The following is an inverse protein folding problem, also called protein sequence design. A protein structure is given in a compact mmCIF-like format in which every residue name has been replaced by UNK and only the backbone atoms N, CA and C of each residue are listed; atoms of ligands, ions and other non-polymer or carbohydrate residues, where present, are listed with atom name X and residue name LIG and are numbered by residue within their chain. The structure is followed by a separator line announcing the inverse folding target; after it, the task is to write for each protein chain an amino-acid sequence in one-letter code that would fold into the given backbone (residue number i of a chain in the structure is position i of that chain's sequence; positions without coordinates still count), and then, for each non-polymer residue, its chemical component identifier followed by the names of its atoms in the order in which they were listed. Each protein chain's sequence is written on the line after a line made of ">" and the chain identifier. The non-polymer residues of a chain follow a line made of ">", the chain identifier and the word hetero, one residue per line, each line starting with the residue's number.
data_IF_158081034902
#
_entry.id   IF_158081034902
#
_cell.length_a   1.000
_cell.length_b   1.000
_cell.length_c   1.000
_cell.angle_alpha   90.00
_cell.angle_beta   90.00
_cell.angle_gamma   90.00
#
_symmetry.space_group_name_H-M   'P 1'
#
loop_
_entity.id
_entity.type
_entity.pdbx_description
1 polymer ?
#
# COMPACT_ATOMS: atom_id res chain seq x y z
N UNK A 1 -18.51 -57.88 1.99
CA UNK A 1 -17.85 -56.77 0.52
C UNK A 1 -17.34 -57.05 -0.73
N UNK A 2 -18.56 -56.69 -1.21
CA UNK A 2 -18.54 -57.03 -2.77
C UNK A 2 -17.20 -56.61 -3.25
N UNK A 3 -16.98 -57.09 -4.51
CA UNK A 3 -15.64 -56.74 -5.37
C UNK A 3 -16.49 -55.35 -6.69
N UNK A 4 -17.65 -55.26 -6.29
CA UNK A 4 -18.79 -54.15 -7.18
C UNK A 4 -18.12 -52.48 -6.59
N UNK A 5 -17.93 -52.82 -5.13
CA UNK A 5 -18.32 -51.84 -4.36
C UNK A 5 -16.71 -51.20 -4.07
N UNK A 6 -15.59 -51.84 -4.74
CA UNK A 6 -13.97 -51.41 -4.79
C UNK A 6 -13.60 -50.72 -5.90
N UNK A 7 -14.57 -50.72 -7.43
CA UNK A 7 -14.55 -49.93 -8.46
C UNK A 7 -15.65 -48.91 -8.34
N UNK A 8 -16.37 -48.38 -7.75
CA UNK A 8 -17.36 -47.30 -7.40
C UNK A 8 -16.58 -46.16 -6.63
N UNK A 9 -16.10 -47.01 -5.45
CA UNK A 9 -15.20 -45.92 -4.84
C UNK A 9 -13.68 -45.43 -5.78
N UNK A 10 -13.09 -46.16 -6.55
CA UNK A 10 -12.02 -45.79 -7.09
C UNK A 10 -12.22 -44.68 -8.35
N UNK A 11 -13.74 -45.23 -8.91
CA UNK A 11 -14.63 -43.92 -9.65
C UNK A 11 -14.53 -42.80 -9.34
N UNK A 12 -15.21 -42.74 -7.95
CA UNK A 12 -15.62 -41.43 -7.29
C UNK A 12 -14.38 -40.40 -6.73
N UNK A 13 -13.09 -41.25 -6.58
CA UNK A 13 -11.72 -40.79 -5.97
C UNK A 13 -11.25 -40.19 -7.33
N UNK A 14 -11.18 -40.64 -8.81
CA UNK A 14 -11.20 -40.07 -9.87
C UNK A 14 -11.43 -38.90 -10.41
N UNK A 15 -13.25 -38.89 -10.15
CA UNK A 15 -14.14 -37.62 -10.66
C UNK A 15 -13.51 -36.08 -9.33
N UNK A 16 -13.51 -36.35 -8.43
CA UNK A 16 -13.05 -35.60 -7.46
C UNK A 16 -11.68 -34.57 -7.74
N UNK A 17 -10.77 -35.18 -8.37
CA UNK A 17 -9.72 -34.62 -8.72
C UNK A 17 -9.15 -33.91 -10.28
N UNK A 18 -10.47 -34.28 -10.82
CA UNK A 18 -10.81 -33.18 -11.89
C UNK A 18 -11.64 -32.03 -11.77
N UNK A 19 -12.13 -31.87 -11.01
CA UNK A 19 -12.96 -30.74 -10.43
C UNK A 19 -11.82 -29.63 -9.27
N UNK A 20 -10.85 -30.11 -8.89
CA UNK A 20 -10.07 -29.64 -7.69
C UNK A 20 -8.88 -28.84 -8.97
N UNK A 21 -8.36 -29.01 -10.24
CA UNK A 21 -7.55 -28.44 -11.02
C UNK A 21 -7.99 -27.49 -11.34
N UNK A 22 -9.47 -26.87 -11.68
CA UNK A 22 -9.93 -26.04 -12.23
C UNK A 22 -10.02 -24.87 -11.46
N UNK A 23 -9.93 -24.72 -10.25
CA UNK A 23 -9.71 -23.63 -9.21
C UNK A 23 -8.38 -22.91 -8.68
N UNK A 24 -7.18 -23.91 -9.01
CA UNK A 24 -6.24 -23.28 -8.93
C UNK A 24 -5.84 -22.33 -10.06
N UNK A 25 -6.54 -22.18 -11.06
CA UNK A 25 -6.08 -20.73 -12.41
C UNK A 25 -6.12 -19.89 -12.24
N UNK A 26 -6.60 -19.56 -11.03
CA UNK A 26 -7.30 -18.00 -11.16
C UNK A 26 -6.72 -16.70 -10.09
N UNK A 27 -5.69 -17.23 -9.51
CA UNK A 27 -5.02 -16.46 -8.95
C UNK A 27 -3.54 -16.38 -9.30
N UNK A 28 -3.09 -15.33 -9.78
CA UNK A 28 -2.19 -14.88 -10.36
C UNK A 28 -1.15 -13.53 -9.09
N UNK A 29 -0.47 -14.09 -9.13
CA UNK A 29 0.19 -13.38 -7.41
C UNK A 29 0.67 -11.89 -8.35
N UNK A 30 0.28 -11.07 -7.61
CA UNK A 30 0.46 -9.24 -7.85
C UNK A 30 1.59 -8.90 -8.44
N UNK A 31 2.94 -10.37 -7.63
CA UNK A 31 3.87 -9.92 -7.66
C UNK A 31 4.81 -11.07 -8.43
N UNK A 32 3.92 -12.02 -9.53
CA UNK A 32 4.67 -12.79 -10.26
C UNK A 32 5.79 -11.86 -11.40
N UNK A 33 6.86 -12.52 -11.73
CA UNK A 33 8.29 -12.35 -11.89
C UNK A 33 8.31 -11.89 -13.43
N UNK A 34 6.76 -11.83 -13.97
CA UNK A 34 6.48 -11.37 -15.16
C UNK A 34 5.27 -10.84 -15.17
N UNK A 35 4.77 -9.68 -14.09
CA UNK A 35 3.72 -9.09 -13.60
C UNK A 35 3.78 -8.09 -14.10
N UNK A 36 2.58 -7.16 -14.67
CA UNK A 36 2.73 -5.75 -14.92
C UNK A 36 3.21 -4.73 -13.83
N UNK A 37 2.72 -5.21 -12.61
CA UNK A 37 3.41 -4.64 -11.33
C UNK A 37 4.66 -4.55 -11.01
N UNK A 38 5.67 -5.54 -11.42
CA UNK A 38 6.48 -5.88 -11.58
C UNK A 38 7.53 -4.94 -12.62
N UNK A 39 7.38 -4.23 -13.70
CA UNK A 39 7.47 -2.94 -14.49
C UNK A 39 7.31 -2.21 -13.97
N UNK A 40 7.33 -1.73 -12.72
CA UNK A 40 7.35 -0.21 -11.85
C UNK A 40 8.43 -0.27 -10.84
N UNK A 41 8.57 -1.48 -10.33
CA UNK A 41 9.92 -1.44 -9.55
C UNK A 41 11.14 -1.34 -9.92
N UNK A 42 11.72 -0.25 -8.88
CA UNK A 42 12.85 -0.01 -9.53
C UNK A 42 12.71 1.28 -10.52
N UNK A 43 11.86 1.44 -11.04
CA UNK A 43 11.80 2.79 -12.48
C UNK A 43 11.24 3.83 -11.75
N UNK A 44 10.38 3.92 -10.27
CA UNK A 44 10.39 5.31 -9.97
C UNK A 44 11.01 5.88 -8.85
N UNK A 45 11.63 7.46 -9.80
CA UNK A 45 11.87 8.62 -8.34
C UNK A 45 10.89 8.92 -7.64
N UNK A 46 11.49 8.45 -6.36
CA UNK A 46 10.62 8.68 -5.07
C UNK A 46 10.38 10.26 -4.73
N UNK A 47 9.93 10.75 -4.04
CA UNK A 47 9.87 11.83 -3.22
C UNK A 47 11.13 12.52 -2.41
N UNK A 48 11.34 13.62 -2.16
CA UNK A 48 11.82 14.18 -1.10
C UNK A 48 11.24 14.66 -0.18
N UNK A 49 11.72 14.44 1.12
CA UNK A 49 11.18 15.13 2.15
C UNK A 49 12.27 15.55 3.19
N UNK A 50 11.76 17.00 3.59
CA UNK A 50 12.57 17.62 4.69
C UNK A 50 12.16 17.48 6.31
N UNK A 51 11.44 16.36 6.59
CA UNK A 51 10.20 16.53 7.56
C UNK A 51 10.98 14.77 7.72
N UNK A 52 10.99 14.30 9.52
CA UNK A 52 10.53 12.81 10.02
C UNK A 52 9.59 12.41 9.47
N UNK A 53 8.39 12.48 9.12
CA UNK A 53 7.15 12.14 8.75
C UNK A 53 7.18 11.55 7.34
N UNK A 54 7.96 12.27 6.38
CA UNK A 54 8.19 12.16 5.19
C UNK A 54 9.41 10.97 4.71
N UNK A 55 10.66 10.76 5.92
CA UNK A 55 11.28 10.52 6.02
C UNK A 55 10.90 8.53 6.04
N UNK A 56 10.23 8.58 7.33
CA UNK A 56 9.38 7.20 7.05
C UNK A 56 8.54 6.66 6.35
N UNK A 57 8.04 8.13 5.34
CA UNK A 57 7.05 7.24 4.51
C UNK A 57 7.92 7.26 2.73
N UNK A 58 8.69 7.68 2.77
CA UNK A 58 9.65 7.50 1.95
C UNK A 58 10.40 6.13 2.03
N UNK A 59 10.65 5.41 3.13
CA UNK A 59 11.51 4.41 3.88
C UNK A 59 10.39 3.34 3.24
N UNK A 60 9.41 3.44 3.77
CA UNK A 60 8.28 2.21 3.51
C UNK A 60 8.09 2.12 2.05
N UNK A 61 7.97 3.59 1.17
CA UNK A 61 7.69 3.19 -0.39
C UNK A 61 8.79 2.91 -0.56
N UNK A 62 10.61 2.89 -0.52
CA UNK A 62 11.38 2.10 -1.26
C UNK A 62 11.51 0.87 -0.71
N UNK A 63 11.13 0.25 0.51
CA UNK A 63 10.91 -1.22 0.89
C UNK A 63 9.61 -1.89 -0.16
N UNK A 64 8.95 -1.17 -0.51
CA UNK A 64 7.90 -1.70 -1.68
C UNK A 64 8.32 -1.58 -2.72
N UNK A 65 8.77 -0.28 -3.31
CA UNK A 65 8.86 -0.24 -5.04
C UNK A 65 10.22 -0.37 -5.46
N UNK A 66 11.26 -1.07 -4.35
CA UNK A 66 12.54 -0.84 -4.48
C UNK A 66 13.58 0.35 -4.61
N UNK A 67 14.09 0.28 -4.43
CA UNK A 67 15.35 1.39 -4.99
C UNK A 67 15.64 1.79 -6.81
N UNK A 68 15.37 3.03 -7.02
CA UNK A 68 15.48 3.54 -8.00
C UNK A 68 16.77 3.32 -8.99
N UNK A 69 16.55 1.99 -10.26
CA UNK A 69 17.68 2.05 -11.12
C UNK A 69 17.34 2.91 -12.43
N UNK A 70 16.28 3.15 -12.78
CA UNK A 70 15.84 3.71 -14.03
C UNK A 70 14.83 4.90 -13.38
N UNK A 71 14.64 5.96 -14.07
CA UNK A 71 14.05 7.00 -13.50
C UNK A 71 13.38 7.20 -14.97
N UNK A 72 11.97 5.90 -15.18
CA UNK A 72 11.30 6.22 -15.96
C UNK A 72 9.44 7.13 -15.66
N UNK A 73 9.78 6.53 -14.07
CA UNK A 73 8.35 7.71 -13.38
C UNK A 73 8.75 8.70 -12.34
N UNK A 74 8.25 9.65 -12.01
CA UNK A 74 8.18 10.26 -11.05
C UNK A 74 7.23 10.52 -10.30
N UNK A 75 7.39 9.80 -8.47
CA UNK A 75 6.47 10.07 -7.78
C UNK A 75 6.10 11.39 -7.13
N UNK A 76 4.77 11.93 -6.81
CA UNK A 76 4.69 13.01 -5.81
C UNK A 76 3.87 12.71 -5.11
N UNK A 77 4.35 13.33 -3.51
CA UNK A 77 2.99 12.83 -2.81
C UNK A 77 2.74 14.06 -1.87
N UNK A 78 1.83 14.76 -1.91
CA UNK A 78 1.29 15.67 -0.66
C UNK A 78 0.81 15.57 0.86
N UNK A 79 1.61 15.13 1.90
CA UNK A 79 0.89 14.97 2.90
C UNK A 79 0.43 15.70 3.74
N UNK A 80 -0.61 15.24 4.30
CA UNK A 80 -1.08 16.09 5.68
C UNK A 80 -1.63 14.99 6.96
N UNK A 81 -1.52 16.23 8.02
CA UNK A 81 -1.90 15.48 9.47
C UNK A 81 -2.89 16.14 10.10
N UNK A 82 -3.94 15.52 9.98
CA UNK A 82 -4.90 16.10 11.22
C UNK A 82 -5.51 15.43 12.74
N UNK A 83 -5.32 16.61 13.59
CA UNK A 83 -5.07 15.98 15.13
C UNK A 83 -6.94 16.20 15.72
N UNK A 84 -7.13 15.30 16.15
CA UNK A 84 -8.48 15.48 17.15
C UNK A 84 -8.37 14.72 18.07
N UNK A 85 -9.49 15.15 19.18
CA UNK A 85 -9.24 14.82 20.46
C UNK A 85 -11.01 14.14 20.40
N UNK A 86 -10.57 12.98 21.13
CA UNK A 86 -11.90 11.71 20.98
C UNK A 86 -12.03 11.59 22.26
N UNK A 87 -11.10 11.66 23.31
CA UNK A 87 -11.76 11.64 25.22
C UNK A 87 -11.68 12.52 26.13
N UNK A 88 -12.63 13.54 26.48
CA UNK A 88 -12.23 14.44 27.56
C UNK A 88 -12.78 13.99 28.73
N UNK A 89 -11.48 13.80 30.12
CA UNK A 89 -12.34 13.77 31.23
C UNK A 89 -12.78 14.91 31.89
N UNK A 90 -13.32 14.22 33.20
CA UNK A 90 -14.74 15.37 33.73
C UNK A 90 -13.35 16.62 34.12
N UNK A 91 -12.19 16.97 34.25
CA UNK A 91 -11.62 17.45 34.76
C UNK A 91 -10.62 18.56 33.53
N UNK A 92 -11.50 18.14 31.77
CA UNK A 92 -11.23 18.85 30.99
C UNK A 92 -9.89 18.05 30.73
N UNK A 93 -9.14 17.34 31.18
CA UNK A 93 -8.04 17.05 30.14
C UNK A 93 -8.52 16.04 29.03
N UNK A 94 -7.25 16.47 28.22
CA UNK A 94 -7.84 15.38 26.83
C UNK A 94 -6.56 13.86 26.73
N UNK A 95 -7.34 12.79 27.10
CA UNK A 95 -7.04 11.66 27.30
C UNK A 95 -6.83 10.96 26.53
N UNK A 96 -7.38 10.56 25.54
CA UNK A 96 -7.01 10.25 23.86
C UNK A 96 -7.23 11.20 22.78
N UNK A 97 -6.32 11.63 21.72
CA UNK A 97 -6.13 12.33 20.92
C UNK A 97 -5.62 10.47 19.73
N UNK A 98 -7.15 11.21 18.48
CA UNK A 98 -6.67 10.74 16.97
C UNK A 98 -5.71 11.50 16.34
N UNK A 99 -5.05 10.71 15.63
CA UNK A 99 -3.72 11.47 14.28
C UNK A 99 -4.39 10.57 13.40
N UNK A 100 -5.20 11.69 12.20
CA UNK A 100 -5.06 11.15 10.45
C UNK A 100 -4.31 11.41 9.93
N UNK A 101 -3.81 10.65 9.31
CA UNK A 101 -2.82 11.42 8.11
C UNK A 101 -3.10 11.01 6.97
N UNK A 102 -3.24 12.16 5.29
CA UNK A 102 -3.87 11.67 4.11
C UNK A 102 -2.52 12.07 3.63
N UNK A 103 -2.23 11.36 2.58
CA UNK A 103 -1.52 11.70 1.25
C UNK A 103 -2.45 11.44 0.20
N UNK A 104 -2.07 12.36 -0.28
CA UNK A 104 -2.22 12.36 -2.11
C UNK A 104 -1.09 12.12 -2.64
N UNK A 105 -1.26 11.82 -4.16
CA UNK A 105 -0.10 11.15 -4.85
C UNK A 105 -0.44 11.04 -6.44
N UNK A 106 0.18 11.18 -6.81
CA UNK A 106 0.36 11.16 -8.33
C UNK A 106 1.46 11.23 -9.19
N UNK A 107 1.70 10.01 -9.56
CA UNK A 107 2.60 9.68 -10.44
C UNK A 107 2.65 10.44 -12.34
N UNK A 108 3.91 10.22 -12.42
CA UNK A 108 4.27 11.35 -13.60
C UNK A 108 4.68 10.55 -14.72
N UNK A 109 4.93 10.51 -16.18
CA UNK A 109 6.11 9.91 -16.56
C UNK A 109 7.33 11.13 -16.57
N UNK A 110 8.38 10.71 -16.50
CA UNK A 110 9.61 11.02 -16.02
C UNK A 110 10.87 12.11 -17.19
N UNK A 111 9.96 11.65 -18.69
CA UNK A 111 10.65 12.24 -20.29
C UNK A 111 10.24 13.38 -20.44
N UNK A 112 9.84 14.60 -19.75
CA UNK A 112 9.22 15.67 -20.40
C UNK A 112 10.12 16.96 -19.80
N UNK A 113 10.83 17.09 -20.66
CA UNK A 113 11.24 18.36 -20.67
C UNK A 113 10.71 19.61 -21.31
N UNK A 114 9.35 19.75 -20.63
CA UNK A 114 8.67 20.64 -21.36
C UNK A 114 8.26 21.79 -20.18
N UNK A 115 7.78 22.67 -19.93
CA UNK A 115 7.20 23.70 -19.22
C UNK A 115 5.23 23.62 -19.24
N UNK A 116 5.20 22.78 -19.77
CA UNK A 116 3.34 22.44 -20.09
C UNK A 116 2.92 21.14 -18.75
N UNK A 117 1.76 21.66 -18.19
CA UNK A 117 1.30 20.91 -17.05
C UNK A 117 1.16 19.56 -17.35
N UNK A 118 2.48 18.98 -16.90
CA UNK A 118 2.14 17.18 -17.14
C UNK A 118 0.99 16.24 -16.81
N UNK A 119 0.31 15.87 -17.47
CA UNK A 119 -0.92 14.84 -16.96
C UNK A 119 -0.59 13.74 -16.00
N UNK A 120 -0.77 13.41 -14.82
CA UNK A 120 -0.50 11.90 -14.03
C UNK A 120 -0.91 10.90 -14.41
N UNK A 121 0.03 9.92 -15.37
CA UNK A 121 -0.67 8.55 -15.61
C UNK A 121 -1.28 8.02 -15.01
N UNK A 122 -0.91 8.23 -12.98
CA UNK A 122 -1.74 7.61 -12.24
C UNK A 122 -2.01 8.65 -11.07
N UNK A 123 -3.20 8.79 -10.26
CA UNK A 123 -3.28 9.51 -9.06
C UNK A 123 -3.81 9.02 -8.04
N UNK A 124 -4.08 9.56 -6.75
CA UNK A 124 -5.13 8.59 -5.84
C UNK A 124 -4.77 9.19 -4.54
N UNK A 125 -5.62 8.58 -3.49
CA UNK A 125 -5.10 8.78 -2.36
C UNK A 125 -5.00 8.04 -0.87
N UNK A 126 -4.58 8.37 -0.32
CA UNK A 126 -4.62 7.02 0.68
C UNK A 126 -4.38 7.82 2.22
N UNK A 127 -5.26 7.39 2.97
CA UNK A 127 -5.67 7.55 4.32
C UNK A 127 -5.22 6.33 5.37
N UNK A 128 -4.58 7.25 6.53
CA UNK A 128 -4.61 6.46 7.63
C UNK A 128 -4.51 7.08 8.98
N UNK A 129 -4.90 5.83 10.03
CA UNK A 129 -5.51 7.15 11.01
C UNK A 129 -4.82 5.93 12.46
N UNK A 130 -4.56 6.85 13.41
CA UNK A 130 -4.32 6.09 14.65
C UNK A 130 -4.57 6.90 15.44
N UNK A 131 -4.10 6.50 16.89
CA UNK A 131 -4.49 7.09 18.17
C UNK A 131 -3.39 6.51 19.34
N UNK A 132 -3.14 7.75 20.01
CA UNK A 132 -2.98 7.50 21.14
C UNK A 132 -3.62 8.04 22.61
N UNK A 133 -3.20 7.63 23.83
CA UNK A 133 -3.71 7.99 25.32
C UNK A 133 -2.47 9.19 25.36
N UNK A 134 -3.15 10.60 25.78
CA UNK A 134 -2.26 11.06 26.55
C UNK A 134 -2.04 10.72 28.11
N UNK A 135 -1.27 10.99 29.11
CA UNK A 135 -0.55 10.62 30.22
C UNK A 135 -0.65 11.89 31.13
N UNK A 136 -0.27 11.63 32.18
CA UNK A 136 0.45 12.78 33.22
C UNK A 136 1.85 12.84 33.23
N UNK A 137 2.81 11.90 31.96
CA UNK A 137 4.11 12.34 31.78
C UNK A 137 4.06 12.57 30.34
N UNK A 138 4.38 13.73 30.67
CA UNK A 138 4.82 14.87 29.32
C UNK A 138 5.76 14.09 28.36
N UNK A 139 6.49 13.23 29.10
CA UNK A 139 7.84 12.45 28.14
C UNK A 139 6.87 10.92 27.80
N UNK A 140 6.03 10.43 28.45
CA UNK A 140 5.42 9.19 27.57
C UNK A 140 4.46 9.77 26.81
N UNK A 141 3.90 10.65 26.61
CA UNK A 141 2.89 11.17 25.69
C UNK A 141 3.23 11.84 24.71
N UNK A 142 4.77 12.31 24.76
CA UNK A 142 5.82 12.60 23.49
C UNK A 142 6.19 11.35 22.45
N UNK A 143 6.48 10.33 23.55
CA UNK A 143 6.95 9.22 22.76
C UNK A 143 6.01 8.42 22.50
N UNK A 144 4.93 8.59 22.69
CA UNK A 144 3.70 8.17 22.06
C UNK A 144 3.39 8.51 20.73
N UNK A 145 3.24 9.54 20.77
CA UNK A 145 3.08 10.63 19.70
C UNK A 145 4.18 10.37 18.57
N UNK A 146 5.63 10.45 18.68
CA UNK A 146 6.40 10.02 17.67
C UNK A 146 6.06 8.51 16.58
N UNK A 147 5.72 7.68 18.47
CA UNK A 147 5.94 6.19 17.42
C UNK A 147 4.36 5.77 16.54
N UNK A 148 3.62 6.62 16.91
CA UNK A 148 2.07 6.54 16.20
C UNK A 148 2.54 7.50 14.71
N UNK A 149 2.89 8.56 15.10
CA UNK A 149 3.27 9.49 13.76
C UNK A 149 4.28 8.58 12.57
N UNK A 150 4.91 8.11 13.20
CA UNK A 150 6.43 6.37 12.53
C UNK A 150 5.12 5.58 11.86
N UNK A 151 4.06 4.92 12.86
CA UNK A 151 3.42 4.12 12.38
C UNK A 151 2.29 4.92 10.90
N UNK A 152 2.00 5.79 11.55
CA UNK A 152 0.85 6.18 10.20
C UNK A 152 1.42 6.71 8.90
N UNK A 153 3.07 6.99 8.83
CA UNK A 153 4.08 7.14 7.98
C UNK A 153 4.07 5.92 6.82
N UNK A 154 4.68 4.47 7.66
CA UNK A 154 4.99 3.28 7.43
C UNK A 154 3.41 3.19 6.42
N UNK A 155 2.39 3.37 7.07
CA UNK A 155 1.00 2.91 7.01
C UNK A 155 0.88 3.27 5.39
N UNK A 156 1.20 4.77 5.44
CA UNK A 156 0.42 5.40 4.33
C UNK A 156 1.58 5.00 3.35
N UNK A 157 2.84 4.56 3.49
CA UNK A 157 3.56 4.43 2.39
C UNK A 157 3.24 3.24 1.59
N UNK A 158 2.47 2.43 2.45
CA UNK A 158 2.71 1.13 1.74
C UNK A 158 0.92 1.10 1.27
N UNK A 159 0.00 2.23 1.55
CA UNK A 159 -1.30 1.68 1.01
C UNK A 159 -1.06 2.86 -0.54
N UNK A 160 0.15 3.72 -0.57
CA UNK A 160 0.52 3.98 -1.23
C UNK A 160 0.83 3.47 -2.82
N UNK A 161 2.26 2.51 -1.97
CA UNK A 161 2.58 1.53 -3.18
C UNK A 161 1.82 0.43 -3.33
N UNK A 162 0.55 -0.16 -2.39
CA UNK A 162 -0.68 -0.95 -2.88
C UNK A 162 -1.14 -0.28 -4.22
N UNK A 163 -1.66 0.71 -3.89
CA UNK A 163 -2.04 1.20 -4.89
C UNK A 163 -1.90 1.51 -5.69
N UNK A 164 -0.29 2.41 -6.08
CA UNK A 164 0.69 1.97 -7.28
C UNK A 164 0.43 1.00 -8.69
N UNK A 165 1.15 -0.08 -7.29
CA UNK A 165 0.94 -1.68 -7.90
C UNK A 165 -0.11 -2.03 -8.69
N UNK A 166 -1.23 -2.14 -7.74
CA UNK A 166 -2.67 -2.58 -8.40
C UNK A 166 -2.90 -2.04 -9.47
N UNK A 167 -3.04 -0.36 -9.59
CA UNK A 167 -3.27 -0.28 -10.99
C UNK A 167 -2.49 0.00 -12.01
N UNK A 168 -1.33 -0.04 -11.98
CA UNK A 168 -0.29 -0.33 -12.79
C UNK A 168 -0.39 -2.16 -13.34
N UNK A 169 -1.04 -2.75 -12.97
CA UNK A 169 -1.83 -3.96 -13.10
C UNK A 169 -3.22 -4.10 -14.35
N UNK A 170 -3.78 -2.64 -14.20
CA UNK A 170 -4.79 -2.48 -15.30
C UNK A 170 -4.93 -1.86 -16.25
N UNK A 171 -3.21 -0.80 -15.99
CA UNK A 171 -2.75 -0.46 -17.60
C UNK A 171 -2.47 -1.20 -18.80
N UNK A 172 -1.92 -2.63 -17.91
CA UNK A 172 -1.08 -3.43 -19.17
C UNK A 172 -2.60 -3.83 -20.14
N UNK A 173 -3.14 -4.18 -18.97
CA UNK A 173 -4.64 -4.99 -19.51
C UNK A 173 -5.13 -4.09 -20.97
N UNK A 174 -5.49 -2.72 -20.56
CA UNK A 174 -5.77 -1.84 -21.54
C UNK A 174 -4.97 -1.63 -22.90
N UNK A 175 -4.00 -1.48 -22.91
CA UNK A 175 -2.69 -1.60 -23.96
C UNK A 175 -2.57 -3.03 -25.02
N UNK A 176 -3.20 -4.02 -24.55
CA UNK A 176 -3.11 -4.84 -25.04
C UNK A 176 -4.18 -5.60 -26.15
N UNK A 177 -5.38 -4.54 -26.07
CA UNK A 177 -6.42 -5.32 -26.82
C UNK A 177 -6.77 -4.11 -28.62
#
# INVERSE_FOLDING_TARGET
>A
MSWSDRRQLLANLGGAWLLGGVLAGCFRPMLAEDGPSTALVGRIRLPEFDNRFGYYLNDSLRDRLGRTQAEDFRLEVKTGIRRSNLAIAQDNSVTRISLTAVADWALYPAGGSAPAPQEPVLQGRAVSQSGYNSTASLFATRAAKLDIERRLARDLGERIARSLLARAGGMTVAAGS
#
